data_IF_023920624425
#
_entry.id   IF_023920624425
#
_cell.length_a   1.000
_cell.length_b   1.000
_cell.length_c   1.000
_cell.angle_alpha   90.00
_cell.angle_beta   90.00
_cell.angle_gamma   90.00
#
_symmetry.space_group_name_H-M   'P 1'
#
loop_
_entity.id
_entity.type
_entity.pdbx_description
1 polymer ?
#
# COMPACT_ATOMS: atom_id res chain seq x y z
N UNK A 1 13.89 -7.94 -7.87
CA UNK A 1 12.66 -8.39 -6.85
C UNK A 1 13.27 -8.55 -5.29
N UNK A 2 14.00 -9.23 -5.09
CA UNK A 2 14.56 -9.46 -4.29
C UNK A 2 14.93 -8.24 -3.37
N UNK A 3 15.50 -7.19 -3.81
CA UNK A 3 15.99 -5.92 -2.92
C UNK A 3 14.46 -5.25 -2.28
N UNK A 4 13.68 -4.93 -3.28
CA UNK A 4 11.91 -4.57 -2.64
C UNK A 4 11.45 -5.60 -1.67
N UNK A 5 11.62 -6.72 -1.86
CA UNK A 5 10.85 -7.53 -0.79
C UNK A 5 11.87 -7.77 0.23
N UNK A 6 13.30 -7.28 0.27
CA UNK A 6 13.95 -6.54 1.79
C UNK A 6 13.49 -5.42 2.07
N UNK A 7 13.03 -4.29 1.59
CA UNK A 7 12.79 -3.40 2.10
C UNK A 7 11.17 -2.97 2.66
N UNK A 8 10.67 -4.23 2.08
CA UNK A 8 9.12 -4.67 2.30
C UNK A 8 8.90 -5.17 3.82
N UNK A 9 9.87 -5.99 4.11
CA UNK A 9 9.96 -7.00 5.24
C UNK A 9 10.77 -5.76 5.89
N UNK A 10 11.66 -4.82 5.52
CA UNK A 10 12.06 -4.27 6.30
C UNK A 10 11.13 -3.22 7.00
N UNK A 11 10.03 -2.68 6.26
CA UNK A 11 9.41 -1.37 7.18
C UNK A 11 8.53 -2.19 7.63
N UNK A 12 7.93 -3.71 7.58
CA UNK A 12 6.68 -4.52 8.19
C UNK A 12 7.30 -4.36 9.66
N UNK A 13 8.75 -5.11 9.89
CA UNK A 13 9.86 -5.33 11.02
C UNK A 13 9.93 -4.35 11.62
N UNK A 14 10.05 -2.94 11.04
CA UNK A 14 10.41 -1.80 11.55
C UNK A 14 8.88 -1.41 12.51
N UNK A 15 7.83 -1.36 11.68
CA UNK A 15 6.52 -0.95 12.17
C UNK A 15 6.15 -1.34 13.56
N UNK A 16 6.14 -3.40 13.51
CA UNK A 16 6.00 -3.65 14.47
C UNK A 16 6.96 -3.63 15.57
N UNK A 17 8.08 -3.36 15.40
CA UNK A 17 9.07 -2.53 16.40
C UNK A 17 8.87 -1.57 17.18
N UNK A 18 7.84 -0.30 16.38
CA UNK A 18 7.71 1.14 16.93
C UNK A 18 6.21 0.97 17.35
N UNK A 19 5.53 0.17 17.01
CA UNK A 19 4.29 -0.27 17.59
C UNK A 19 4.34 -1.00 19.06
N UNK A 20 4.83 -2.00 18.80
CA UNK A 20 4.78 -2.51 20.37
C UNK A 20 5.61 -1.20 21.52
N UNK A 21 6.73 -0.38 21.11
CA UNK A 21 7.07 0.16 21.92
C UNK A 21 6.47 1.29 22.19
N UNK A 22 5.25 1.76 21.07
CA UNK A 22 4.68 2.73 21.76
C UNK A 22 3.29 2.12 22.22
N UNK A 23 3.28 1.15 22.61
CA UNK A 23 1.84 0.11 23.27
C UNK A 23 0.77 0.22 22.68
N UNK A 24 0.78 0.55 21.24
CA UNK A 24 -0.20 0.25 19.96
C UNK A 24 -0.56 -0.78 20.68
N UNK A 25 -0.23 -1.82 19.78
CA UNK A 25 -0.19 -3.63 19.73
C UNK A 25 -0.73 -4.48 21.00
N UNK A 26 -0.79 -3.51 22.11
CA UNK A 26 -1.27 -3.81 23.27
C UNK A 26 -2.60 -3.68 23.92
N UNK A 27 -3.04 -2.50 23.16
CA UNK A 27 -4.30 -2.57 23.34
C UNK A 27 -5.48 -2.63 22.23
N UNK A 28 -4.98 -2.52 20.60
CA UNK A 28 -5.63 -2.77 19.46
C UNK A 28 -5.98 -4.48 19.46
N UNK A 29 -7.09 -4.88 18.99
CA UNK A 29 -7.21 -5.54 18.95
C UNK A 29 -7.46 -6.19 17.68
N UNK A 30 -6.56 -7.39 18.07
CA UNK A 30 -5.80 -8.31 16.37
C UNK A 30 -6.87 -8.13 15.50
N UNK A 31 -6.76 -8.59 14.08
CA UNK A 31 -7.27 -8.77 13.11
C UNK A 31 -6.95 -9.81 12.42
N UNK A 32 -7.32 -10.63 11.14
CA UNK A 32 -6.56 -10.92 10.28
C UNK A 32 -5.72 -9.90 9.32
N UNK A 33 -6.23 -8.67 9.01
CA UNK A 33 -6.22 -7.50 8.45
C UNK A 33 -5.31 -6.20 9.05
N UNK A 34 -5.23 -6.45 10.46
CA UNK A 34 -4.84 -5.00 11.48
C UNK A 34 -4.62 -5.64 12.65
N UNK A 35 -3.65 -4.60 13.51
CA UNK A 35 -3.14 -5.16 14.47
C UNK A 35 -1.86 -5.71 14.90
N UNK A 36 -1.48 -5.38 13.98
CA UNK A 36 0.13 -5.88 14.01
C UNK A 36 -0.13 -7.71 13.79
N UNK A 37 1.45 -7.98 14.21
CA UNK A 37 1.49 -9.32 14.01
C UNK A 37 1.07 -10.13 15.01
N UNK A 38 1.30 -9.88 16.17
CA UNK A 38 0.97 -10.25 17.45
C UNK A 38 2.60 -10.98 17.73
N UNK A 39 3.46 -10.73 17.23
CA UNK A 39 4.80 -11.45 17.94
C UNK A 39 5.64 -11.26 18.73
N UNK A 40 5.56 -9.22 19.33
CA UNK A 40 6.02 -8.62 20.30
C UNK A 40 5.17 -8.93 21.38
N UNK A 41 3.98 -8.53 21.33
CA UNK A 41 2.83 -8.92 22.45
C UNK A 41 2.69 -9.89 23.25
N UNK A 42 2.71 -11.00 21.72
CA UNK A 42 3.05 -12.57 22.53
C UNK A 42 3.72 -13.04 23.39
N UNK A 43 5.32 -12.13 23.42
CA UNK A 43 6.55 -12.42 23.62
C UNK A 43 7.45 -13.66 23.29
N UNK A 44 6.99 -13.53 21.75
CA UNK A 44 7.56 -14.69 20.89
C UNK A 44 9.30 -14.32 20.44
N UNK A 45 9.45 -12.83 20.39
CA UNK A 45 10.67 -12.70 19.71
C UNK A 45 11.12 -11.26 21.11
N UNK A 46 12.40 -11.02 21.18
CA UNK A 46 12.58 -10.20 21.43
C UNK A 46 12.42 -8.83 20.58
N UNK A 47 11.60 -7.56 21.70
CA UNK A 47 11.75 -6.40 20.48
C UNK A 47 13.16 -5.86 19.82
N UNK A 48 14.31 -6.24 20.44
CA UNK A 48 15.82 -6.42 20.02
C UNK A 48 16.26 -6.62 18.70
N UNK A 49 15.67 -8.20 18.49
CA UNK A 49 15.65 -8.97 17.23
C UNK A 49 14.83 -8.92 16.32
N UNK A 50 13.44 -8.37 16.48
CA UNK A 50 12.65 -7.78 15.44
C UNK A 50 13.18 -6.06 14.92
N UNK A 51 13.40 -5.35 15.63
CA UNK A 51 14.32 -4.13 15.23
C UNK A 51 15.59 -4.72 14.30
N UNK A 52 16.55 -5.36 14.47
CA UNK A 52 17.69 -5.81 13.74
C UNK A 52 17.73 -6.18 12.66
N UNK A 53 16.39 -7.37 12.60
CA UNK A 53 16.06 -7.71 11.66
C UNK A 53 15.36 -6.70 10.43
N UNK A 54 14.48 -5.75 10.88
CA UNK A 54 14.58 -5.21 10.36
C UNK A 54 15.36 -3.64 9.92
N UNK A 55 16.35 -3.36 10.34
CA UNK A 55 17.86 -2.88 9.68
C UNK A 55 18.76 -3.49 8.78
N UNK A 56 18.52 -4.94 9.48
CA UNK A 56 19.12 -5.68 8.38
C UNK A 56 18.54 -5.57 6.79
N UNK A 57 17.27 -6.02 7.03
CA UNK A 57 16.67 -6.13 5.43
C UNK A 57 16.50 -4.87 5.16
N UNK A 58 16.23 -3.70 5.70
CA UNK A 58 16.72 -2.33 5.04
C UNK A 58 18.36 -1.87 4.46
N UNK A 59 19.01 -2.61 5.11
CA UNK A 59 20.57 -2.50 5.16
C UNK A 59 20.44 -3.39 3.52
N UNK A 60 20.38 -4.50 3.50
CA UNK A 60 20.23 -5.48 2.37
C UNK A 60 19.38 -5.02 0.96
N UNK A 61 18.44 -4.78 1.56
CA UNK A 61 17.12 -4.03 0.80
C UNK A 61 18.14 -2.82 -0.22
N UNK A 62 18.77 -2.26 0.40
CA UNK A 62 19.54 -0.76 0.22
C UNK A 62 21.46 -0.59 -0.72
N UNK A 63 21.38 -2.00 -0.27
CA UNK A 63 22.81 -2.70 -0.97
C UNK A 63 22.25 -2.99 -2.41
N UNK A 64 20.99 -3.40 -2.57
CA UNK A 64 20.68 -4.10 -3.77
C UNK A 64 20.03 -2.71 -4.57
N UNK A 65 19.75 -2.06 -3.89
CA UNK A 65 19.05 -0.51 -4.57
C UNK A 65 20.56 0.26 -5.09
N UNK A 66 21.66 0.39 -4.43
CA UNK A 66 22.56 0.82 -4.56
C UNK A 66 23.85 0.22 -5.91
N UNK A 67 23.65 -0.95 -5.98
CA UNK A 67 23.95 -1.50 -7.05
C UNK A 67 23.25 -1.20 -8.41
N UNK A 68 21.79 -1.07 -8.51
CA UNK A 68 21.38 -0.61 -9.52
C UNK A 68 21.54 1.03 -9.38
N UNK A 69 22.04 2.05 -8.54
CA UNK A 69 22.56 3.25 -8.79
C UNK A 69 23.80 3.77 -9.24
N UNK A 70 24.50 2.65 -9.61
CA UNK A 70 26.00 2.11 -10.42
C UNK A 70 25.30 2.14 -11.82
N UNK A 71 24.53 1.11 -12.22
CA UNK A 71 24.14 0.49 -13.49
C UNK A 71 23.08 1.87 -14.17
N UNK A 72 22.35 2.87 -13.38
CA UNK A 72 21.29 3.10 -14.27
C UNK A 72 21.26 4.90 -13.65
N UNK A 73 22.10 5.07 -12.69
CA UNK A 73 22.60 6.64 -12.26
C UNK A 73 21.54 7.11 -11.41
N UNK A 74 21.32 8.74 -11.41
CA UNK A 74 20.85 8.93 -10.00
C UNK A 74 19.19 8.94 -10.14
N UNK A 75 18.59 8.73 -10.96
CA UNK A 75 17.29 8.69 -10.70
C UNK A 75 17.13 7.06 -9.95
N UNK A 76 17.84 6.78 -9.87
CA UNK A 76 17.91 5.25 -8.90
C UNK A 76 17.90 5.85 -7.11
N UNK A 77 18.78 6.88 -7.39
CA UNK A 77 19.47 7.44 -6.04
C UNK A 77 17.89 8.15 -5.63
N UNK A 78 17.47 8.83 -6.34
CA UNK A 78 16.70 9.35 -5.89
C UNK A 78 14.86 8.37 -5.15
N UNK A 79 14.91 7.40 -6.05
CA UNK A 79 13.82 6.77 -5.69
C UNK A 79 14.11 5.41 -4.56
N UNK A 80 15.54 5.11 -4.27
CA UNK A 80 15.83 4.72 -3.35
C UNK A 80 15.80 5.80 -1.73
N UNK A 81 16.17 6.53 -2.18
CA UNK A 81 16.65 7.44 -1.03
C UNK A 81 15.02 7.72 -0.16
N UNK A 82 14.24 8.17 -1.18
CA UNK A 82 13.12 8.37 -0.97
C UNK A 82 12.00 6.87 -0.18
N UNK A 83 12.50 5.57 -0.28
CA UNK A 83 12.26 4.67 -0.19
C UNK A 83 12.80 4.59 1.42
N UNK A 84 14.45 4.69 1.67
CA UNK A 84 15.07 4.28 2.92
C UNK A 84 14.30 5.14 3.90
N UNK A 85 14.43 6.89 3.36
CA UNK A 85 13.68 7.68 4.45
C UNK A 85 12.18 7.57 5.08
N UNK A 86 11.30 6.88 3.79
CA UNK A 86 9.82 6.61 4.05
C UNK A 86 9.95 5.70 4.94
N UNK A 87 11.01 4.02 4.97
CA UNK A 87 10.57 3.14 5.91
C UNK A 87 11.18 3.51 6.73
N UNK A 88 12.28 4.24 7.49
CA UNK A 88 12.85 4.68 8.71
C UNK A 88 12.23 5.78 9.41
N UNK A 89 11.46 6.56 8.83
CA UNK A 89 10.58 7.24 9.48
C UNK A 89 8.75 7.40 9.64
N UNK A 90 8.83 6.26 8.65
CA UNK A 90 6.98 5.82 8.58
C UNK A 90 6.56 5.35 9.88
N UNK A 91 6.33 4.79 10.94
CA UNK A 91 6.14 4.74 12.25
C UNK A 91 6.69 5.43 13.23
N UNK A 92 7.37 6.65 12.95
CA UNK A 92 7.72 7.36 13.77
C UNK A 92 7.79 9.36 13.36
N UNK A 93 7.07 9.24 12.33
CA UNK A 93 6.99 11.12 12.04
C UNK A 93 5.62 10.61 10.78
N UNK A 94 5.80 9.58 9.80
CA UNK A 94 4.83 9.53 8.81
C UNK A 94 3.58 9.43 8.96
N UNK A 95 3.11 8.53 10.28
CA UNK A 95 1.91 7.70 10.53
C UNK A 95 1.34 8.90 11.44
N UNK A 96 2.02 9.85 12.08
CA UNK A 96 1.41 10.75 13.22
C UNK A 96 1.23 11.99 12.17
N UNK A 97 1.13 11.98 10.66
CA UNK A 97 0.69 13.24 9.85
C UNK A 97 -0.40 13.34 9.02
N UNK A 98 -1.09 12.36 9.12
CA UNK A 98 -2.82 12.27 8.60
C UNK A 98 -2.20 11.96 7.24
N UNK A 99 -1.17 11.63 6.52
CA UNK A 99 -1.01 11.58 5.14
C UNK A 99 -0.35 10.36 4.92
N UNK A 100 -0.71 9.02 5.84
CA UNK A 100 -0.36 8.17 5.74
C UNK A 100 -0.68 7.34 3.90
N UNK A 101 -1.97 7.42 3.92
CA UNK A 101 -2.11 7.02 2.35
C UNK A 101 -1.72 7.30 1.08
N UNK A 102 -1.21 8.86 1.72
CA UNK A 102 -0.65 10.01 0.59
C UNK A 102 0.24 9.14 0.28
N UNK A 103 1.20 8.77 1.34
CA UNK A 103 2.75 8.42 1.34
C UNK A 103 2.50 6.70 0.82
N UNK A 104 2.27 6.10 1.08
CA UNK A 104 1.77 4.77 0.88
C UNK A 104 1.37 5.34 -0.52
N UNK A 105 0.66 5.91 -0.65
CA UNK A 105 0.20 5.70 -2.64
C UNK A 105 1.56 6.24 -3.44
N UNK A 106 2.20 7.14 -3.04
CA UNK A 106 3.96 7.78 -3.50
C UNK A 106 4.66 6.31 -3.40
N UNK A 107 4.92 6.01 -2.43
CA UNK A 107 5.67 4.80 -1.84
C UNK A 107 5.21 3.54 -3.21
N UNK A 108 3.82 3.09 -3.77
CA UNK A 108 3.81 2.14 -4.52
C UNK A 108 4.27 2.60 -5.82
N UNK A 109 3.79 3.84 -5.52
CA UNK A 109 3.95 4.58 -7.29
C UNK A 109 5.13 4.38 -7.92
N UNK A 110 6.16 4.75 -6.37
CA UNK A 110 7.52 5.18 -7.40
C UNK A 110 8.71 3.01 -6.89
N UNK A 111 7.88 2.27 -6.95
CA UNK A 111 8.18 1.10 -6.80
C UNK A 111 7.67 0.91 -8.62
N UNK A 112 6.84 1.18 -9.05
CA UNK A 112 6.44 0.85 -9.98
C UNK A 112 7.18 1.60 -11.23
N UNK A 113 7.96 3.13 -10.85
CA UNK A 113 8.56 3.94 -11.73
C UNK A 113 10.38 3.05 -11.42
N UNK A 114 10.57 2.71 -10.56
CA UNK A 114 11.75 2.24 -10.19
C UNK A 114 12.31 1.06 -10.62
N UNK A 115 11.33 0.53 -11.01
CA UNK A 115 11.06 -0.97 -11.59
C UNK A 115 10.94 -1.00 -12.93
N UNK A 116 9.86 0.37 -13.86
CA UNK A 116 10.19 0.65 -15.63
C UNK A 116 11.49 1.46 -16.18
N UNK A 117 11.90 2.14 -14.88
CA UNK A 117 12.78 2.58 -15.14
C UNK A 117 14.40 2.24 -15.46
N UNK A 118 14.48 0.80 -14.76
CA UNK A 118 15.62 -0.23 -14.97
C UNK A 118 15.81 -0.78 -16.08
N UNK A 119 14.13 -1.08 -16.57
CA UNK A 119 14.21 -1.88 -17.63
C UNK A 119 14.30 -0.76 -19.21
N UNK A 120 13.40 0.21 -18.68
CA UNK A 120 13.27 1.54 -20.38
C UNK A 120 14.26 2.40 -19.99
N UNK A 121 15.42 2.62 -18.99
CA UNK A 121 15.78 4.10 -18.80
C UNK A 121 15.18 5.65 -19.59
N UNK A 122 13.77 5.01 -18.94
CA UNK A 122 12.92 6.23 -19.10
C UNK A 122 11.65 6.31 -18.15
N UNK A 123 11.49 7.37 -17.75
CA UNK A 123 10.11 7.20 -17.24
C UNK A 123 9.32 8.05 -18.07
N UNK A 124 7.92 7.17 -18.96
CA UNK A 124 7.13 7.52 -19.94
C UNK A 124 5.76 7.96 -18.70
N UNK A 125 4.74 8.66 -19.26
CA UNK A 125 3.58 8.66 -19.21
C UNK A 125 2.87 8.12 -18.22
N UNK A 126 3.10 6.58 -19.20
CA UNK A 126 2.22 5.27 -18.82
C UNK A 126 2.58 4.81 -17.66
N UNK A 127 3.70 4.89 -17.27
CA UNK A 127 4.76 4.23 -16.15
C UNK A 127 4.01 4.92 -14.94
N UNK A 128 3.92 6.52 -14.86
CA UNK A 128 3.61 7.27 -13.73
C UNK A 128 1.80 6.92 -13.42
N UNK A 129 1.21 6.53 -14.77
CA UNK A 129 -0.17 6.62 -14.86
C UNK A 129 -0.24 5.19 -14.03
N UNK A 130 0.20 3.92 -14.18
CA UNK A 130 0.60 3.00 -14.03
C UNK A 130 0.75 2.53 -12.34
N UNK A 131 1.67 3.17 -12.09
CA UNK A 131 2.39 3.44 -10.89
C UNK A 131 1.18 4.42 -9.66
N UNK A 132 0.78 5.23 -10.13
CA UNK A 132 -0.36 6.10 -9.16
C UNK A 132 -1.48 5.12 -9.25
N UNK A 133 -1.78 4.02 -10.04
CA UNK A 133 -2.89 2.95 -10.02
C UNK A 133 -2.68 2.20 -9.25
N UNK A 134 -1.62 1.59 -8.78
CA UNK A 134 -0.64 0.38 -7.84
C UNK A 134 -0.55 1.17 -6.49
N UNK A 135 -0.20 2.53 -6.65
CA UNK A 135 0.30 3.42 -5.32
C UNK A 135 -1.37 3.37 -4.54
N UNK A 136 -2.10 3.64 -5.57
CA UNK A 136 -4.10 4.38 -4.93
C UNK A 136 -4.41 3.04 -3.74
N UNK A 137 -3.98 1.53 -5.46
CA UNK A 137 -4.83 0.62 -4.31
C UNK A 137 -3.92 -0.31 -3.21
N UNK A 138 -2.93 0.43 -2.73
CA UNK A 138 -2.22 -0.05 -1.70
C UNK A 138 -2.89 1.30 -1.23
N UNK A 139 -2.85 2.58 -0.95
CA UNK A 139 -3.50 3.61 -0.09
C UNK A 139 -4.72 2.74 -0.02
N UNK A 140 -5.58 2.33 -0.69
CA UNK A 140 -7.01 2.01 -0.45
C UNK A 140 -7.12 0.70 0.81
N UNK A 141 -6.23 0.23 0.80
CA UNK A 141 -6.02 -1.19 1.58
C UNK A 141 -5.48 -0.87 2.99
N UNK A 142 -4.30 0.48 2.77
CA UNK A 142 -3.83 1.05 4.25
C UNK A 142 -5.27 1.50 4.85
N UNK A 143 -6.29 2.42 4.21
CA UNK A 143 -7.19 3.18 4.82
C UNK A 143 -8.32 2.30 5.22
N UNK A 144 -8.66 0.90 4.71
CA UNK A 144 -9.87 -0.12 4.99
C UNK A 144 -9.26 -0.39 6.50
N UNK A 145 -7.77 -0.85 6.64
CA UNK A 145 -7.06 -1.37 7.91
C UNK A 145 -6.92 -0.54 9.07
N UNK A 146 -7.23 0.86 8.56
CA UNK A 146 -6.75 1.96 9.38
C UNK A 146 -8.54 1.82 10.38
N UNK A 147 -9.15 1.36 10.36
CA UNK A 147 -10.69 1.53 10.76
C UNK A 147 -10.71 1.05 12.02
N UNK A 148 -10.47 -0.29 12.14
CA UNK A 148 -10.30 -1.22 13.60
C UNK A 148 -9.57 -0.84 14.35
N UNK A 149 -8.46 -0.06 13.81
CA UNK A 149 -7.20 0.52 14.84
C UNK A 149 -7.43 2.14 15.38
N UNK A 150 -8.42 2.59 14.98
CA UNK A 150 -8.27 4.02 15.34
C UNK A 150 -8.41 4.48 16.28
N UNK A 151 -9.05 3.60 17.15
CA UNK A 151 -9.14 4.14 19.03
C UNK A 151 -7.91 4.17 19.98
N UNK A 152 -7.14 2.43 19.59
CA UNK A 152 -5.95 2.21 19.84
C UNK A 152 -4.68 3.46 19.33
N UNK A 153 -4.90 3.26 17.72
CA UNK A 153 -3.90 4.51 17.27
C UNK A 153 -4.34 5.88 17.66
N UNK A 154 -5.57 6.82 17.93
CA UNK A 154 -5.90 7.92 18.30
C UNK A 154 -5.03 7.89 19.83
N UNK A 155 -5.57 6.63 20.88
CA UNK A 155 -5.13 7.17 22.31
C UNK A 155 -3.55 7.19 22.17
N UNK A 156 -2.59 6.36 21.39
CA UNK A 156 -1.19 6.77 21.19
C UNK A 156 -0.63 8.03 20.46
N UNK A 157 -1.21 8.70 20.29
CA UNK A 157 -1.03 10.01 18.77
C UNK A 157 -1.13 9.96 17.65
N UNK A 158 -0.94 8.80 17.03
CA UNK A 158 -1.24 8.67 15.52
C UNK A 158 -2.63 9.85 14.93
N UNK A 159 -2.29 10.11 13.87
CA UNK A 159 -3.17 10.66 13.09
C UNK A 159 -3.20 10.32 11.65
N UNK A 160 -4.10 9.02 11.72
CA UNK A 160 -4.34 8.31 10.50
C UNK A 160 -5.61 9.25 9.67
N UNK A 161 -5.76 9.14 8.31
CA UNK A 161 -6.96 9.96 7.83
C UNK A 161 -8.42 9.86 8.06
N UNK A 162 -8.56 8.25 8.93
CA UNK A 162 -10.10 8.11 9.72
C UNK A 162 -9.78 8.99 11.23
N UNK A 163 -8.64 8.93 11.71
CA UNK A 163 -8.63 9.47 12.68
C UNK A 163 -8.68 10.95 12.17
N UNK A 164 -8.45 11.60 11.48
CA UNK A 164 -8.63 13.01 11.21
C UNK A 164 -9.75 13.27 11.01
N UNK A 165 -10.46 12.22 9.97
CA UNK A 165 -12.09 12.89 9.63
C UNK A 165 -13.05 11.85 10.58
N UNK A 166 -12.64 10.94 11.39
CA UNK A 166 -13.63 10.59 11.87
C UNK A 166 -14.60 8.97 11.03
N UNK A 167 -14.46 8.05 11.85
CA UNK A 167 -15.01 6.63 11.14
C UNK A 167 -16.45 7.06 10.28
N UNK A 168 -17.07 8.15 10.64
CA UNK A 168 -17.96 8.06 10.07
C UNK A 168 -18.12 8.70 8.12
N UNK A 169 -17.08 9.97 8.73
CA UNK A 169 -17.22 10.21 7.37
C UNK A 169 -16.14 10.05 6.95
N UNK A 170 -15.46 9.51 7.53
CA UNK A 170 -13.64 8.44 6.58
C UNK A 170 -14.58 7.20 5.63
N UNK A 171 -16.03 6.66 6.53
CA UNK A 171 -16.57 5.72 5.75
C UNK A 171 -17.25 5.75 4.06
N UNK A 172 -17.58 7.20 3.84
CA UNK A 172 -17.95 7.70 2.71
C UNK A 172 -16.88 7.86 2.31
N UNK A 173 -15.54 8.26 2.37
CA UNK A 173 -14.65 7.92 1.25
C UNK A 173 -14.35 6.93 0.88
N UNK A 174 -14.62 5.55 1.37
CA UNK A 174 -14.29 4.72 0.71
C UNK A 174 -14.60 4.34 -0.85
N UNK A 175 -15.52 4.69 -1.24
CA UNK A 175 -15.51 5.11 -2.88
C UNK A 175 -14.81 5.50 -3.53
N UNK A 176 -13.74 6.95 -3.12
CA UNK A 176 -12.81 7.35 -3.52
C UNK A 176 -11.81 7.16 -4.32
N UNK A 177 -11.02 5.82 -3.81
CA UNK A 177 -9.96 5.23 -4.02
C UNK A 177 -9.88 4.62 -5.24
N UNK A 178 -11.33 3.46 -5.50
CA UNK A 178 -11.87 2.38 -6.83
C UNK A 178 -12.14 4.13 -8.17
N UNK A 179 -12.99 5.34 -7.52
CA UNK A 179 -12.98 6.12 -8.74
C UNK A 179 -11.58 6.91 -8.88
N UNK A 180 -10.97 6.75 -7.91
CA UNK A 180 -9.59 7.11 -9.14
C UNK A 180 -8.62 6.03 -9.84
N UNK A 181 -8.74 4.99 -9.15
CA UNK A 181 -8.22 4.19 -10.19
C UNK A 181 -8.86 3.41 -11.46
N UNK A 182 -10.31 3.58 -11.64
CA UNK A 182 -10.78 3.39 -12.88
C UNK A 182 -11.39 4.59 -13.51
N UNK A 183 -10.80 5.97 -12.93
CA UNK A 183 -10.50 7.35 -13.90
C UNK A 183 -9.47 7.18 -14.25
N UNK A 184 -8.21 6.74 -13.39
CA UNK A 184 -7.24 6.67 -14.46
C UNK A 184 -6.88 5.35 -15.58
N UNK A 185 -7.43 4.37 -15.11
CA UNK A 185 -7.25 3.66 -16.23
C UNK A 185 -8.66 3.90 -17.47
N UNK A 186 -9.48 4.33 -17.12
CA UNK A 186 -10.12 5.03 -18.03
C UNK A 186 -9.64 5.80 -19.05
N UNK A 187 -9.05 7.02 -18.14
CA UNK A 187 -8.05 8.06 -19.32
C UNK A 187 -6.88 7.26 -19.70
N UNK A 188 -6.58 6.00 -19.18
CA UNK A 188 -5.30 5.96 -19.93
C UNK A 188 -5.96 4.73 -21.04
N UNK A 189 -7.18 4.57 -21.46
CA UNK A 189 -7.63 3.39 -22.36
C UNK A 189 -7.54 4.85 -23.39
N UNK A 190 -8.64 6.17 -23.47
CA UNK A 190 -9.47 7.06 -23.87
C UNK A 190 -7.33 7.97 -24.30
N UNK A 191 -6.31 7.68 -23.70
CA UNK A 191 -5.62 9.02 -24.03
C UNK A 191 -4.29 7.34 -25.17
N UNK A 192 -4.96 6.37 -25.12
CA UNK A 192 -4.35 5.07 -25.81
C UNK A 192 -2.44 4.28 -24.94
N UNK A 193 -2.22 5.10 -23.83
CA UNK A 193 -1.90 5.11 -22.80
C UNK A 193 -1.79 3.11 -22.50
N UNK A 194 -3.01 2.49 -22.04
CA UNK A 194 -3.35 1.27 -21.91
C UNK A 194 -4.07 0.88 -22.69
N UNK A 195 -4.12 -0.61 -23.32
CA UNK A 195 -4.71 -1.58 -24.13
C UNK A 195 -6.29 -1.53 -23.90
N UNK A 196 -7.36 -1.71 -24.37
CA UNK A 196 -8.81 -1.14 -24.26
C UNK A 196 -9.38 -2.43 -23.42
N UNK A 197 -8.32 -4.06 -23.25
CA UNK A 197 -8.78 -5.01 -22.37
C UNK A 197 -8.17 -4.46 -21.32
N UNK A 198 -7.64 -3.55 -20.51
CA UNK A 198 -7.39 -3.17 -19.48
C UNK A 198 -9.00 -2.59 -18.61
N UNK A 199 -9.70 -2.05 -19.50
CA UNK A 199 -11.26 -1.98 -19.20
C UNK A 199 -12.01 -3.05 -18.14
N UNK A 200 -11.16 -4.37 -18.78
CA UNK A 200 -11.65 -5.85 -17.10
C UNK A 200 -11.69 -5.58 -16.21
N UNK A 201 -11.05 -4.14 -15.64
CA UNK A 201 -10.52 -3.88 -13.92
C UNK A 201 -11.96 -3.71 -13.90
N UNK A 202 -12.86 -2.85 -14.51
CA UNK A 202 -13.96 -2.54 -13.49
C UNK A 202 -14.89 -3.70 -13.31
N UNK A 203 -15.11 -5.01 -13.76
CA UNK A 203 -15.62 -5.86 -13.26
C UNK A 203 -15.52 -6.00 -11.47
N UNK A 204 -14.49 -5.46 -11.00
CA UNK A 204 -14.52 -5.47 -9.96
C UNK A 204 -15.46 -4.62 -8.85
N UNK A 205 -16.24 -3.76 -9.96
CA UNK A 205 -16.97 -2.75 -9.30
C UNK A 205 -18.29 -3.25 -8.33
N UNK A 206 -18.28 -5.10 -8.69
CA UNK A 206 -19.51 -5.00 -8.05
C UNK A 206 -19.37 -5.96 -6.36
N UNK A 207 -17.72 -6.44 -5.87
CA UNK A 207 -17.42 -6.47 -5.03
C UNK A 207 -16.99 -5.19 -4.19
N UNK A 208 -16.87 -4.40 -4.61
CA UNK A 208 -16.32 -2.86 -3.65
C UNK A 208 -18.02 -2.27 -3.48
N UNK A 209 -19.02 -2.47 -4.56
CA UNK A 209 -20.62 -1.82 -4.44
C UNK A 209 -21.20 -2.37 -2.72
N UNK A 210 -20.70 -3.60 -3.02
CA UNK A 210 -21.33 -4.51 -1.56
C UNK A 210 -20.90 -4.29 -0.81
N UNK A 211 -19.30 -4.13 -0.40
CA UNK A 211 -18.75 -3.47 0.67
C UNK A 211 -19.06 -1.94 1.52
N UNK A 212 -19.13 -1.35 0.24
CA UNK A 212 -19.21 0.09 0.46
C UNK A 212 -20.99 0.33 0.89
N UNK A 213 -21.40 -0.22 0.54
CA UNK A 213 -22.74 -0.35 1.16
C UNK A 213 -23.04 -0.86 2.45
N UNK A 214 -22.23 -1.32 2.93
CA UNK A 214 -22.52 -2.19 4.49
C UNK A 214 -21.45 -1.11 5.69
N UNK A 215 -20.63 -0.96 5.09
CA UNK A 215 -18.93 0.18 5.97
C UNK A 215 -19.79 0.78 6.86
N UNK A 216 -20.64 1.67 6.33
CA UNK A 216 -21.08 2.54 7.92
C UNK A 216 -22.11 1.60 8.71
N UNK A 217 -23.13 1.22 8.61
CA UNK A 217 -23.66 0.22 9.53
C UNK A 217 -22.52 -0.85 10.21
N UNK A 218 -21.15 -1.00 9.19
CA UNK A 218 -20.31 -2.32 10.43
C UNK A 218 -19.41 -1.46 10.84
N UNK A 219 -19.57 -0.20 11.76
CA UNK A 219 -18.07 0.33 12.04
C UNK A 219 -17.92 -0.43 13.72
N UNK A 220 -19.30 -0.54 13.88
CA UNK A 220 -19.37 -1.17 15.24
C UNK A 220 -19.43 -2.91 15.32
N UNK A 221 -19.51 -3.25 14.32
CA UNK A 221 -19.16 -4.54 14.21
C UNK A 221 -17.88 -5.23 13.06
N UNK A 222 -17.16 -6.20 14.59
CA UNK A 222 -15.57 -5.91 13.78
C UNK A 222 -15.57 -7.00 12.76
N UNK A 223 -16.65 -8.11 13.35
CA UNK A 223 -16.71 -9.57 12.56
C UNK A 223 -17.25 -8.99 10.95
N UNK A 224 -18.41 -7.86 10.78
CA UNK A 224 -18.67 -7.74 9.81
C UNK A 224 -17.41 -6.74 8.53
N UNK A 225 -16.85 -6.09 9.58
CA UNK A 225 -15.79 -5.40 9.25
C UNK A 225 -14.62 -5.95 8.82
N UNK A 226 -14.15 -6.72 9.41
CA UNK A 226 -13.16 -8.00 8.95
C UNK A 226 -13.69 -8.28 7.18
N UNK A 227 -14.52 -8.70 7.07
CA UNK A 227 -14.97 -9.26 5.82
C UNK A 227 -14.91 -7.93 4.43
N UNK A 228 -15.33 -6.76 5.17
CA UNK A 228 -15.29 -5.82 4.30
C UNK A 228 -13.94 -5.51 4.23
N UNK A 229 -12.55 -5.42 4.89
CA UNK A 229 -11.40 -5.57 5.10
C UNK A 229 -10.59 -6.74 3.87
N UNK A 230 -11.47 -7.94 4.30
CA UNK A 230 -10.99 -8.99 3.50
C UNK A 230 -11.34 -8.21 1.62
N UNK A 231 -12.59 -7.93 1.47
CA UNK A 231 -13.03 -7.92 0.50
C UNK A 231 -12.40 -6.78 -0.37
N UNK A 232 -11.95 -6.05 0.36
CA UNK A 232 -10.92 -4.27 0.02
C UNK A 232 -9.38 -4.73 -0.59
N UNK A 233 -9.15 -5.73 0.41
CA UNK A 233 -7.82 -6.94 -0.25
C UNK A 233 -7.86 -7.70 -1.30
N UNK A 234 -9.00 -8.26 -1.78
CA UNK A 234 -9.20 -9.13 -2.52
C UNK A 234 -9.04 -7.78 -3.72
N UNK A 235 -9.76 -7.34 -3.99
CA UNK A 235 -9.73 -6.25 -4.70
C UNK A 235 -9.02 -5.28 -5.26
N UNK A 236 -8.27 -4.84 -4.18
CA UNK A 236 -6.77 -4.33 -4.42
C UNK A 236 -5.93 -5.36 -4.94
N UNK A 237 -5.76 -6.58 -5.09
CA UNK A 237 -5.15 -7.65 -5.66
C UNK A 237 -5.71 -7.85 -7.23
N UNK A 238 -6.90 -8.03 -7.59
CA UNK A 238 -7.54 -8.72 -8.24
C UNK A 238 -7.19 -7.61 -9.41
N UNK A 239 -8.08 -6.74 -9.12
CA UNK A 239 -7.56 -5.59 -9.57
C UNK A 239 -6.12 -5.38 -10.64
N UNK A 240 -5.04 -5.41 -9.70
CA UNK A 240 -3.40 -5.44 -9.97
C UNK A 240 -3.40 -6.37 -10.83
N UNK A 241 -3.95 -7.72 -10.80
CA UNK A 241 -3.16 -8.60 -11.30
C UNK A 241 -4.00 -8.78 -12.63
N UNK A 242 -5.61 -8.10 -12.72
CA UNK A 242 -6.47 -8.10 -14.08
C UNK A 242 -5.46 -7.05 -14.67
N UNK A 243 -5.17 -5.80 -14.54
CA UNK A 243 -4.71 -4.64 -15.09
C UNK A 243 -3.29 -5.37 -15.60
N UNK A 244 -2.65 -6.14 -14.83
CA UNK A 244 -1.15 -6.81 -15.54
C UNK A 244 -1.71 -7.47 -16.51
N UNK A 245 -2.24 -8.17 -16.30
CA UNK A 245 -2.76 -9.61 -17.95
C UNK A 245 -3.78 -8.91 -18.97
N UNK A 246 -4.11 -7.41 -18.65
CA UNK A 246 -4.68 -6.60 -19.91
C UNK A 246 -3.58 -6.36 -21.15
N UNK A 247 -2.43 -6.16 -20.40
CA UNK A 247 -1.01 -5.93 -21.17
C UNK A 247 -0.55 -7.08 -22.21
N UNK A 248 -0.80 -8.03 -21.29
CA UNK A 248 -0.34 -9.41 -21.50
C UNK A 248 -1.10 -9.96 -22.93
N UNK A 249 -2.59 -9.80 -22.51
CA UNK A 249 -3.65 -10.30 -23.85
C UNK A 249 -2.95 -9.24 -24.68
N UNK A 250 -3.09 -7.96 -24.78
CA UNK A 250 -3.09 -7.01 -25.81
C UNK A 250 -0.98 -7.72 -26.82
N UNK A 251 -0.32 -7.79 -25.86
CA UNK A 251 1.07 -7.94 -26.41
C UNK A 251 0.69 -8.97 -27.60
N UNK A 252 -0.29 -10.39 -26.79
CA UNK A 252 -0.20 -11.65 -27.86
C UNK A 252 -1.47 -11.27 -29.00
N UNK A 253 -2.69 -10.71 -28.30
CA UNK A 253 -3.30 -10.16 -29.93
C UNK A 253 -2.95 -9.44 -30.95
N UNK A 254 -1.85 -8.42 -30.64
CA UNK A 254 -0.89 -7.85 -31.72
C UNK A 254 -0.09 -9.08 -32.35
N UNK A 255 0.58 -9.75 -31.86
CA UNK A 255 1.31 -10.40 -32.35
C UNK A 255 0.68 -12.23 -33.39
N UNK A 256 -0.63 -11.81 -33.32
CA UNK A 256 -1.23 -13.25 -34.07
C UNK A 256 -2.04 -12.36 -35.13
#
# INVERSE_FOLDING_TARGET
>A
MGGVIALHASVDLLNDYWDYKRGIDTITKRTKFSGGTGVLPEGLLKPSTVYRAGMICLASGSLAGAYFIVLHGWIIAVILGFAILSIYFYSTKIVDSGLGEIFVGIKGTMIVLGTMYIQTQAIMPTNIVAGVIAGTLSSFVLFITSFPDHDADKQKGRKTLVIALGKSKASSLYWVFPAVVYGLVMFGVITEMFPSYSLIVFTGIFMISKSASKIKKSLDNMDEFVHIMKSTVLFSRITGALFVVSFVIAILANNS
#
